data_IF_083617215588
#
_entry.id   IF_083617215588
#
_cell.length_a   1.000
_cell.length_b   1.000
_cell.length_c   1.000
_cell.angle_alpha   90.00
_cell.angle_beta   90.00
_cell.angle_gamma   90.00
#
_symmetry.space_group_name_H-M   'P 1'
#
loop_
_entity.id
_entity.type
_entity.pdbx_description
1 polymer ?
#
# COMPACT_ATOMS: atom_id res chain seq x y z
N UNK A 1 4.33 1.00 -14.32
CA UNK A 1 5.61 0.73 -13.71
C UNK A 1 6.15 -0.83 -13.74
N UNK A 2 7.26 -0.74 -13.70
CA UNK A 2 7.96 -1.70 -13.90
C UNK A 2 9.66 -2.14 -13.10
N UNK A 3 10.28 -1.16 -12.03
CA UNK A 3 11.07 -0.71 -11.42
C UNK A 3 10.78 0.21 -9.74
N UNK A 4 11.42 -0.29 -8.91
CA UNK A 4 11.13 -0.21 -7.35
C UNK A 4 11.31 1.68 -7.64
N UNK A 5 12.38 2.41 -8.08
CA UNK A 5 12.33 3.63 -8.75
C UNK A 5 10.93 4.32 -8.75
N UNK A 6 9.95 3.79 -9.73
CA UNK A 6 8.93 4.57 -10.03
C UNK A 6 7.84 3.84 -8.93
N UNK A 7 7.65 3.02 -8.11
CA UNK A 7 6.68 2.90 -6.92
C UNK A 7 7.41 3.88 -6.42
N UNK A 8 8.72 4.09 -6.05
CA UNK A 8 8.83 4.61 -4.93
C UNK A 8 8.45 6.35 -4.93
N UNK A 9 8.46 6.81 -6.54
CA UNK A 9 8.07 8.04 -7.22
C UNK A 9 6.04 8.06 -6.80
N UNK A 10 5.86 7.19 -7.26
CA UNK A 10 4.35 6.90 -7.02
C UNK A 10 3.88 7.53 -5.49
N UNK A 11 4.84 6.34 -4.63
CA UNK A 11 4.19 6.73 -2.87
C UNK A 11 4.09 8.22 -2.73
N UNK A 12 5.70 8.30 -2.64
CA UNK A 12 5.91 9.64 -2.48
C UNK A 12 5.14 10.95 -2.71
N UNK A 13 5.04 10.81 -4.25
CA UNK A 13 3.24 11.70 -4.69
C UNK A 13 2.24 11.58 -3.84
N UNK A 14 1.83 10.37 -3.74
CA UNK A 14 0.10 10.00 -3.10
C UNK A 14 0.50 10.49 -1.48
N UNK A 15 1.60 9.92 -0.95
CA UNK A 15 1.77 9.73 0.56
C UNK A 15 1.13 11.50 1.31
N UNK A 16 1.29 12.64 -0.13
CA UNK A 16 0.67 13.90 0.46
C UNK A 16 -0.55 13.97 0.51
N UNK A 17 -1.62 12.98 0.34
CA UNK A 17 -2.71 13.14 0.08
C UNK A 17 -3.21 12.54 1.38
N UNK A 18 -4.18 13.13 2.10
CA UNK A 18 -4.60 12.53 2.90
C UNK A 18 -5.84 11.72 2.93
N UNK A 19 -6.59 11.80 1.79
CA UNK A 19 -7.55 11.11 0.89
C UNK A 19 -7.14 9.29 1.50
N UNK A 20 -5.75 9.27 0.86
CA UNK A 20 -5.05 7.98 0.05
C UNK A 20 -4.81 7.13 1.62
N UNK A 21 -5.92 5.86 1.87
CA UNK A 21 -5.28 5.31 2.78
C UNK A 21 -4.79 3.80 2.36
N UNK A 22 -4.14 3.14 1.60
CA UNK A 22 -3.90 2.16 0.72
C UNK A 22 -3.38 2.22 -0.72
N UNK A 23 -2.00 1.67 -0.75
CA UNK A 23 -1.37 1.81 -2.31
C UNK A 23 -1.30 0.18 -2.42
N UNK A 24 -2.04 -0.35 -3.04
CA UNK A 24 -1.02 -1.85 -3.41
C UNK A 24 -0.43 -1.42 -5.03
N UNK A 25 0.11 -2.07 -5.20
CA UNK A 25 1.31 -2.41 -6.40
C UNK A 25 1.49 -3.88 -6.65
N UNK A 26 0.99 -3.98 -8.01
CA UNK A 26 1.14 -4.97 -8.56
C UNK A 26 2.23 -5.01 -9.48
N UNK A 27 3.33 -5.32 -9.28
CA UNK A 27 4.24 -5.16 -10.14
C UNK A 27 4.48 -5.98 -11.17
N UNK A 28 4.40 -7.38 -11.02
CA UNK A 28 4.23 -8.34 -12.70
C UNK A 28 3.64 -7.76 -13.42
N UNK A 29 1.90 -7.40 -12.91
CA UNK A 29 0.87 -6.88 -13.95
C UNK A 29 0.96 -5.29 -14.33
N UNK A 30 1.90 -4.92 -13.66
CA UNK A 30 2.21 -3.23 -14.25
C UNK A 30 1.02 -2.41 -13.73
N UNK A 31 -0.22 -3.04 -12.33
CA UNK A 31 -1.09 -2.44 -12.01
C UNK A 31 -1.32 -1.74 -10.57
N UNK A 32 -1.63 -0.67 -10.04
CA UNK A 32 -1.70 0.28 -8.89
C UNK A 32 -3.06 -0.08 -8.48
N UNK A 33 -3.59 0.12 -7.58
CA UNK A 33 -4.92 0.13 -6.43
C UNK A 33 -4.50 1.30 -5.56
N UNK A 34 -5.34 2.41 -6.03
CA UNK A 34 -5.41 3.29 -4.87
C UNK A 34 -6.85 3.45 -3.93
N UNK A 35 -6.49 3.06 -3.03
CA UNK A 35 -7.46 3.07 -1.99
C UNK A 35 -7.75 4.35 -1.37
N UNK A 36 -8.97 4.88 -1.50
CA UNK A 36 -8.98 6.54 -1.17
C UNK A 36 -10.18 6.81 -0.48
N UNK A 37 -10.22 8.20 -0.10
CA UNK A 37 -11.73 8.53 0.42
C UNK A 37 -11.69 9.85 -0.16
N UNK A 38 -13.13 9.98 -1.59
CA UNK A 38 -13.27 10.83 -2.62
C UNK A 38 -11.40 11.47 -3.41
N UNK A 39 -12.03 12.37 -3.74
CA UNK A 39 -10.89 12.97 -4.77
C UNK A 39 -10.06 12.18 -5.48
N UNK A 40 -10.89 11.66 -6.29
CA UNK A 40 -10.33 10.42 -7.69
C UNK A 40 -8.91 11.96 -9.06
N UNK A 41 -10.02 13.12 -8.87
CA UNK A 41 -9.29 13.67 -9.68
C UNK A 41 -8.06 14.61 -9.15
N UNK A 42 -7.69 14.87 -7.98
CA UNK A 42 -6.32 14.61 -7.56
C UNK A 42 -5.47 13.78 -7.53
N UNK A 43 -5.59 12.83 -7.09
CA UNK A 43 -4.82 11.31 -7.31
C UNK A 43 -4.31 10.96 -9.27
N UNK A 44 -5.49 11.09 -10.12
CA UNK A 44 -5.36 11.02 -11.23
C UNK A 44 -4.51 12.35 -12.07
N UNK A 45 -4.64 13.24 -11.74
CA UNK A 45 -3.48 14.28 -11.78
C UNK A 45 -2.45 14.50 -11.61
N UNK A 46 -1.90 14.16 -10.04
CA UNK A 46 -0.96 13.52 -9.48
C UNK A 46 -0.15 12.80 -10.05
N UNK A 47 -0.81 11.16 -11.26
CA UNK A 47 0.05 10.19 -11.03
C UNK A 47 0.29 10.65 -12.35
N UNK A 48 -0.64 11.42 -13.78
CA UNK A 48 -0.78 11.51 -14.96
C UNK A 48 0.30 13.23 -14.83
N UNK A 49 1.34 13.90 -13.85
CA UNK A 49 1.84 14.26 -13.93
C UNK A 49 3.67 13.90 -13.49
N UNK A 50 3.40 12.59 -13.39
CA UNK A 50 4.56 11.62 -13.58
C UNK A 50 5.21 11.07 -14.49
N UNK A 51 4.31 11.21 -15.94
CA UNK A 51 4.42 11.22 -16.98
C UNK A 51 5.40 9.27 -17.17
N UNK A 52 4.48 8.38 -15.96
CA UNK A 52 4.83 6.89 -16.56
C UNK A 52 3.83 6.56 -17.45
N UNK A 53 3.44 6.50 -18.23
CA UNK A 53 2.20 6.45 -19.31
C UNK A 53 1.17 5.66 -18.34
N UNK A 54 0.54 6.75 -17.39
CA UNK A 54 -0.32 5.96 -16.30
C UNK A 54 -1.57 5.61 -17.53
N UNK A 55 -2.79 5.08 -17.36
CA UNK A 55 -4.17 4.36 -18.03
C UNK A 55 -5.19 3.91 -16.72
N UNK A 56 -6.13 5.13 -16.66
CA UNK A 56 -7.24 4.44 -15.43
C UNK A 56 -7.79 3.44 -15.58
N UNK A 57 -8.22 2.65 -15.48
CA UNK A 57 -8.72 1.41 -15.76
C UNK A 57 -10.44 1.37 -14.90
N UNK A 58 -9.89 2.28 -14.17
CA UNK A 58 -12.00 2.17 -13.35
C UNK A 58 -11.66 2.53 -12.20
N UNK A 59 -12.64 2.84 -11.75
CA UNK A 59 -12.89 3.44 -9.96
C UNK A 59 -14.33 2.17 -9.43
N UNK A 60 -14.17 1.88 -8.39
CA UNK A 60 -14.98 1.12 -7.65
C UNK A 60 -15.37 1.62 -6.47
N UNK A 61 -16.29 1.15 -5.48
CA UNK A 61 -16.59 0.85 -4.06
C UNK A 61 -15.52 -0.03 -3.31
N UNK A 62 -14.57 0.04 -3.01
CA UNK A 62 -13.66 -0.85 -2.00
C UNK A 62 -13.60 -0.76 -0.85
N UNK A 63 -14.09 -1.44 -0.06
CA UNK A 63 -13.21 -1.89 1.47
C UNK A 63 -12.08 -2.10 1.91
N UNK A 64 -11.55 -1.11 2.10
CA UNK A 64 -9.28 -0.85 2.66
C UNK A 64 -9.28 -2.83 3.01
N UNK A 65 -7.91 -3.11 2.19
CA UNK A 65 -7.84 -4.20 2.70
C UNK A 65 -7.77 -4.30 4.12
N UNK A 66 -7.55 -5.49 5.16
CA UNK A 66 -7.22 -5.69 6.46
C UNK A 66 -6.13 -6.15 6.48
N UNK A 67 -5.21 -5.14 6.96
CA UNK A 67 -4.04 -5.27 7.63
C UNK A 67 -4.20 -5.74 8.38
N UNK A 68 -3.77 -7.24 8.35
CA UNK A 68 -3.38 -8.21 9.35
C UNK A 68 -2.15 -7.66 10.33
N UNK A 69 -2.64 -7.19 11.33
CA UNK A 69 -1.92 -6.09 12.56
C UNK A 69 -0.62 -6.94 12.93
N UNK A 70 0.80 -7.16 12.47
CA UNK A 70 1.67 -7.95 12.69
C UNK A 70 2.09 -7.96 14.37
N UNK A 71 1.46 -6.70 15.37
CA UNK A 71 1.67 -6.75 16.64
C UNK A 71 1.07 -8.33 17.08
N UNK A 72 0.22 -9.28 16.65
CA UNK A 72 -0.50 -10.60 17.22
C UNK A 72 0.72 -11.40 17.28
N UNK A 73 1.57 -11.49 15.87
CA UNK A 73 2.84 -12.27 15.57
C UNK A 73 3.92 -11.98 16.51
N UNK A 74 4.42 -10.67 17.36
CA UNK A 74 5.33 -10.54 18.40
C UNK A 74 4.95 -11.54 19.22
N UNK A 75 3.71 -11.26 20.14
CA UNK A 75 2.87 -11.87 21.10
C UNK A 75 3.20 -13.24 21.19
N UNK A 76 3.04 -13.84 20.14
CA UNK A 76 3.23 -15.73 20.16
C UNK A 76 4.94 -15.50 20.06
N UNK A 77 6.06 -14.88 19.31
CA UNK A 77 7.15 -14.85 19.56
C UNK A 77 7.86 -14.96 20.61
N UNK A 78 6.85 -13.67 21.83
CA UNK A 78 7.59 -13.98 23.46
C UNK A 78 7.19 -14.90 24.14
N UNK A 79 5.47 -15.69 23.91
CA UNK A 79 5.08 -16.29 24.53
C UNK A 79 6.10 -17.79 24.23
N UNK A 80 6.88 -18.24 22.78
CA UNK A 80 7.78 -19.15 22.64
C UNK A 80 8.82 -18.76 22.80
N UNK A 81 9.56 -17.89 23.33
CA UNK A 81 11.00 -17.81 24.38
C UNK A 81 10.67 -17.33 25.58
N UNK A 82 9.78 -17.01 26.07
CA UNK A 82 9.20 -17.23 27.83
C UNK A 82 8.98 -18.57 27.83
N UNK A 83 8.56 -19.75 27.16
CA UNK A 83 8.52 -21.21 27.45
C UNK A 83 9.60 -21.42 27.57
N UNK A 84 10.81 -21.36 26.48
CA UNK A 84 12.15 -21.92 26.55
C UNK A 84 13.18 -21.51 27.35
N UNK A 85 13.14 -20.16 28.04
CA UNK A 85 13.69 -19.93 29.05
C UNK A 85 12.87 -20.59 30.33
N UNK A 86 11.77 -20.92 30.53
CA UNK A 86 11.41 -21.27 31.72
C UNK A 86 11.55 -23.25 31.74
N UNK A 87 12.22 -23.90 30.47
CA UNK A 87 12.98 -25.41 30.90
C UNK A 87 14.24 -25.32 30.77
N UNK A 88 14.93 -24.25 31.23
CA UNK A 88 16.15 -23.78 31.33
C UNK A 88 17.04 -23.74 32.41
#
# INVERSE_FOLDING_TARGET
MDCPSEEQMIRMKLESYAQVKYLDFDIPNRKLEVYHVDGIEDIQTSIAGLNLGDSLEGTEEAEPPVIEDQSKQKTILWWVLGINFGFF
#
